data_IF_629439772037
#
_entry.id   IF_629439772037
#
_cell.length_a   1.000
_cell.length_b   1.000
_cell.length_c   1.000
_cell.angle_alpha   90.00
_cell.angle_beta   90.00
_cell.angle_gamma   90.00
#
_symmetry.space_group_name_H-M   'P 1'
#
loop_
_entity.id
_entity.type
_entity.pdbx_description
1 polymer ?
#
# COMPACT_ATOMS: atom_id res chain seq x y z
N UNK A 1 37.51 99.29 72.20
CA UNK A 1 37.90 99.81 73.81
C UNK A 1 37.22 98.51 74.93
N UNK A 2 37.44 98.75 76.00
CA UNK A 2 36.86 98.53 77.05
C UNK A 2 36.23 96.54 77.15
N UNK A 3 36.37 95.53 77.93
CA UNK A 3 37.58 95.34 79.18
C UNK A 3 35.68 95.39 79.97
N UNK A 4 35.27 94.64 80.97
CA UNK A 4 35.36 93.69 81.90
C UNK A 4 34.51 92.63 81.96
N UNK A 5 34.80 91.44 82.86
CA UNK A 5 34.52 90.33 83.70
C UNK A 5 33.11 90.30 84.46
N UNK A 6 32.50 89.46 84.47
CA UNK A 6 32.44 88.39 85.48
C UNK A 6 31.80 87.14 84.96
N UNK A 7 32.42 85.94 85.27
CA UNK A 7 32.80 84.86 86.28
C UNK A 7 31.03 84.41 87.34
N UNK A 8 30.95 83.48 87.11
CA UNK A 8 30.59 82.92 88.05
C UNK A 8 30.61 81.32 87.90
N UNK A 9 31.28 80.08 87.82
CA UNK A 9 31.44 79.19 88.90
C UNK A 9 30.55 77.72 88.70
N UNK A 10 31.00 76.58 88.37
CA UNK A 10 31.25 75.31 88.76
C UNK A 10 30.12 74.13 88.09
N UNK A 11 30.19 73.72 86.91
CA UNK A 11 30.26 72.05 86.87
C UNK A 11 30.37 71.39 85.82
N UNK A 12 31.07 70.15 86.03
CA UNK A 12 31.35 69.49 84.40
C UNK A 12 31.54 67.64 85.44
N UNK A 13 30.86 66.65 84.47
CA UNK A 13 30.53 65.98 83.26
C UNK A 13 29.69 65.37 83.46
N UNK A 14 28.88 64.92 82.32
CA UNK A 14 28.48 63.36 82.36
C UNK A 14 27.80 63.11 80.62
N UNK A 15 28.66 62.45 80.08
CA UNK A 15 27.86 61.75 78.71
C UNK A 15 27.01 60.33 79.58
N UNK A 16 26.06 60.41 78.95
CA UNK A 16 25.56 59.34 78.64
C UNK A 16 25.44 58.39 77.63
N UNK A 17 25.57 57.48 77.88
CA UNK A 17 26.03 56.19 76.89
C UNK A 17 24.48 56.12 76.96
N UNK A 18 23.86 55.58 75.76
CA UNK A 18 22.63 54.76 75.53
C UNK A 18 23.05 52.99 75.27
N UNK A 19 21.91 52.72 76.13
CA UNK A 19 22.44 50.90 76.68
C UNK A 19 21.87 50.37 75.61
N UNK A 20 22.30 49.35 74.82
CA UNK A 20 21.96 48.14 73.28
C UNK A 20 21.06 47.56 74.31
N UNK A 21 19.50 46.91 73.73
CA UNK A 21 19.02 45.71 73.89
C UNK A 21 18.33 44.84 72.68
N UNK A 22 19.27 44.08 72.81
CA UNK A 22 19.15 42.80 71.84
C UNK A 22 17.84 42.19 71.94
N UNK A 23 17.00 42.25 71.13
CA UNK A 23 15.40 41.20 71.26
C UNK A 23 15.53 41.19 69.91
N UNK A 24 15.74 39.78 69.61
CA UNK A 24 15.43 39.12 68.58
C UNK A 24 14.08 39.14 67.61
N UNK A 25 13.08 39.65 68.60
CA UNK A 25 12.03 39.95 68.42
C UNK A 25 11.53 41.67 67.09
N UNK A 26 12.84 42.66 67.88
CA UNK A 26 13.15 43.73 67.21
C UNK A 26 13.46 43.69 65.82
N UNK A 27 14.69 42.44 65.39
CA UNK A 27 15.46 42.43 64.31
C UNK A 27 14.69 41.56 63.18
N UNK A 28 13.45 41.03 64.16
CA UNK A 28 12.46 39.86 63.06
C UNK A 28 11.32 40.89 62.89
N UNK A 29 11.05 41.75 63.44
CA UNK A 29 9.99 42.73 62.62
C UNK A 29 11.07 43.67 61.29
N UNK A 30 12.16 44.05 62.19
CA UNK A 30 12.75 45.05 60.87
C UNK A 30 13.21 44.20 59.38
N UNK A 31 13.53 42.79 59.79
CA UNK A 31 13.26 42.09 58.37
C UNK A 31 12.40 41.61 57.89
N UNK A 32 10.93 41.64 58.69
CA UNK A 32 9.56 41.49 57.84
C UNK A 32 9.71 42.70 57.36
N UNK A 33 9.59 44.08 57.90
CA UNK A 33 9.71 45.10 57.62
C UNK A 33 10.06 45.33 56.19
N UNK A 34 11.69 44.95 56.27
CA UNK A 34 12.29 44.85 54.48
C UNK A 34 11.97 43.83 53.89
N UNK A 35 11.03 42.98 54.15
CA UNK A 35 10.89 41.51 52.97
C UNK A 35 10.71 42.10 51.93
N UNK A 36 11.50 41.87 50.43
CA UNK A 36 11.32 42.15 49.41
C UNK A 36 11.00 41.11 48.86
N UNK A 37 9.61 40.92 48.27
CA UNK A 37 9.26 40.02 47.62
C UNK A 37 10.06 39.14 46.41
N UNK A 38 10.42 38.08 46.18
CA UNK A 38 11.06 38.03 44.92
C UNK A 38 10.50 37.37 43.82
N UNK A 39 11.51 38.42 42.84
CA UNK A 39 10.82 38.68 41.57
C UNK A 39 10.33 37.28 40.73
N UNK A 40 8.51 37.64 40.05
CA UNK A 40 8.13 36.79 39.54
C UNK A 40 9.10 35.87 38.49
N UNK A 41 9.91 36.06 38.36
CA UNK A 41 10.95 35.97 37.16
C UNK A 41 11.71 34.32 37.78
N UNK A 42 11.43 33.78 38.70
CA UNK A 42 12.20 31.93 38.64
C UNK A 42 11.36 31.13 37.80
N UNK A 43 12.05 31.25 36.55
CA UNK A 43 11.39 30.05 35.72
C UNK A 43 11.59 28.68 36.09
N UNK A 44 10.74 28.18 35.82
CA UNK A 44 10.84 26.53 36.63
C UNK A 44 12.09 26.02 35.92
N UNK A 45 13.19 25.28 37.09
CA UNK A 45 14.24 24.54 36.54
C UNK A 45 14.35 23.57 35.68
N UNK A 46 15.26 23.39 34.41
CA UNK A 46 14.56 22.51 33.57
C UNK A 46 15.43 20.99 34.20
N UNK A 47 14.07 20.53 35.17
CA UNK A 47 14.79 18.95 36.01
C UNK A 47 15.00 18.27 34.71
N UNK A 48 15.61 17.36 34.61
CA UNK A 48 15.83 16.31 33.12
C UNK A 48 15.40 15.06 34.18
N UNK A 49 14.22 14.67 33.48
CA UNK A 49 13.72 13.77 33.67
C UNK A 49 14.28 12.50 34.60
N UNK A 50 13.73 11.82 35.40
CA UNK A 50 14.02 10.85 36.03
C UNK A 50 14.27 9.45 35.35
N UNK A 51 15.62 8.73 35.44
CA UNK A 51 15.78 7.78 34.69
C UNK A 51 14.84 6.90 34.52
N UNK A 52 14.11 6.69 35.54
CA UNK A 52 12.99 5.58 35.70
C UNK A 52 11.96 6.17 34.86
N UNK A 53 11.58 7.34 34.37
CA UNK A 53 10.57 8.27 33.90
C UNK A 53 10.64 8.40 32.35
N UNK A 54 12.01 8.32 32.12
CA UNK A 54 12.97 8.11 31.02
C UNK A 54 12.27 6.36 30.52
N UNK A 55 12.67 5.43 30.88
CA UNK A 55 12.53 4.10 30.64
C UNK A 55 11.29 4.14 30.87
N UNK A 56 10.20 4.61 31.66
CA UNK A 56 8.97 4.13 31.29
C UNK A 56 8.12 4.78 30.13
N UNK A 57 8.83 5.85 29.72
CA UNK A 57 8.01 6.51 28.30
C UNK A 57 8.76 6.00 27.41
N UNK A 58 10.05 5.27 27.30
CA UNK A 58 10.39 4.38 26.32
C UNK A 58 10.00 3.11 26.27
N UNK A 59 9.63 2.18 26.92
CA UNK A 59 8.67 0.99 27.60
C UNK A 59 7.50 1.43 26.58
N UNK A 60 6.63 2.45 27.41
CA UNK A 60 5.18 2.72 26.18
C UNK A 60 5.40 2.65 24.75
N UNK A 61 6.24 3.64 24.45
CA UNK A 61 6.53 3.74 22.74
C UNK A 61 6.99 2.83 21.81
N UNK A 62 7.67 1.82 22.79
CA UNK A 62 7.95 0.39 22.36
C UNK A 62 7.22 -0.29 21.99
N UNK A 63 5.81 -0.67 22.85
CA UNK A 63 4.69 -1.26 22.84
C UNK A 63 3.91 -0.63 22.09
N UNK A 64 3.99 1.01 21.87
CA UNK A 64 3.08 1.26 21.21
C UNK A 64 3.28 1.13 19.31
N UNK A 65 4.67 0.84 18.94
CA UNK A 65 5.19 0.19 17.89
C UNK A 65 4.91 -1.03 17.99
N UNK A 66 4.70 -1.95 18.76
CA UNK A 66 4.41 -3.02 18.96
C UNK A 66 3.56 -3.46 18.51
N UNK A 67 2.66 -2.78 18.94
CA UNK A 67 0.94 -3.16 18.32
C UNK A 67 0.64 -2.71 17.22
N UNK A 68 1.79 -1.12 16.71
CA UNK A 68 1.37 -1.29 15.09
C UNK A 68 1.94 -1.94 13.94
N UNK A 69 2.70 -2.59 14.51
CA UNK A 69 3.67 -3.59 13.87
C UNK A 69 3.00 -4.69 13.54
N UNK A 70 2.25 -5.23 14.52
CA UNK A 70 1.15 -6.38 14.84
C UNK A 70 -0.26 -6.10 13.71
N UNK A 71 -0.68 -4.81 14.13
CA UNK A 71 -1.69 -3.85 13.16
C UNK A 71 -1.47 -4.61 11.46
N UNK A 72 0.09 -4.15 10.79
CA UNK A 72 0.57 -3.40 9.71
C UNK A 72 0.44 -5.55 9.73
N UNK A 73 0.86 -6.50 10.47
CA UNK A 73 1.63 -7.93 10.07
C UNK A 73 -0.29 -8.09 9.62
N UNK A 74 -1.14 -8.42 10.62
CA UNK A 74 -2.36 -8.88 10.22
C UNK A 74 -3.14 -8.45 9.19
N UNK A 75 -2.92 -6.75 8.55
CA UNK A 75 -3.40 -6.61 7.19
C UNK A 75 -2.77 -7.36 6.42
N UNK A 76 -1.49 -7.66 6.69
CA UNK A 76 -0.68 -8.35 5.18
C UNK A 76 -0.96 -9.88 5.67
N UNK A 77 -1.40 -10.31 6.48
CA UNK A 77 -1.82 -11.67 6.43
C UNK A 77 -3.36 -11.66 5.25
N UNK A 78 -4.20 -11.23 5.71
CA UNK A 78 -5.48 -10.46 5.06
C UNK A 78 -5.55 -10.48 3.64
N UNK A 79 -4.08 -9.41 3.44
CA UNK A 79 -4.57 -9.70 2.02
C UNK A 79 -3.43 -10.08 1.06
N UNK A 80 -2.70 -10.98 1.91
CA UNK A 80 -2.16 -12.24 1.18
C UNK A 80 -2.97 -13.43 0.99
N UNK A 81 -3.95 -13.86 1.92
CA UNK A 81 -5.08 -14.92 1.93
C UNK A 81 -5.97 -14.40 0.88
N UNK A 82 -6.41 -12.93 1.04
CA UNK A 82 -7.07 -12.80 -0.26
C UNK A 82 -6.41 -12.44 -1.88
N UNK A 83 -5.59 -12.43 -2.08
CA UNK A 83 -4.17 -12.42 -2.71
C UNK A 83 -4.31 -14.12 -3.51
N UNK A 84 -3.86 -14.96 -2.53
CA UNK A 84 -4.25 -16.22 -2.72
C UNK A 84 -5.63 -17.08 -3.41
N UNK A 85 -6.49 -16.50 -2.56
CA UNK A 85 -7.88 -16.50 -3.67
C UNK A 85 -8.16 -16.11 -4.88
N UNK A 86 -7.79 -14.90 -4.76
CA UNK A 86 -7.72 -14.54 -6.58
C UNK A 86 -6.96 -15.13 -7.54
N UNK A 87 -5.84 -15.56 -7.34
CA UNK A 87 -4.42 -16.51 -7.81
C UNK A 87 -5.97 -18.05 -8.16
N UNK A 88 -6.17 -18.51 -7.27
CA UNK A 88 -7.04 -19.85 -7.63
C UNK A 88 -8.09 -19.62 -8.03
N UNK A 89 -8.63 -18.16 -8.42
CA UNK A 89 -9.75 -17.81 -9.25
C UNK A 89 -9.42 -17.52 -10.48
N UNK A 90 -8.20 -17.45 -10.52
CA UNK A 90 -8.04 -16.99 -12.23
C UNK A 90 -6.96 -18.40 -12.44
N UNK A 91 -6.85 -19.07 -11.90
CA UNK A 91 -6.19 -20.64 -12.37
C UNK A 91 -7.48 -21.48 -12.58
N UNK A 92 -8.39 -21.40 -12.32
CA UNK A 92 -9.92 -22.03 -12.47
C UNK A 92 -10.24 -21.49 -13.90
N UNK A 93 -9.93 -20.36 -14.43
CA UNK A 93 -10.72 -19.39 -15.69
C UNK A 93 -9.65 -19.32 -16.11
N UNK A 94 -8.34 -20.06 -15.91
CA UNK A 94 -7.61 -19.94 -16.73
C UNK A 94 -7.57 -21.44 -17.58
N UNK A 95 -7.86 -22.22 -16.76
CA UNK A 95 -7.84 -23.83 -16.84
C UNK A 95 -9.30 -23.64 -17.91
N UNK A 96 -10.30 -23.42 -17.83
CA UNK A 96 -11.85 -23.38 -18.57
C UNK A 96 -11.55 -22.95 -19.69
N UNK A 97 -10.50 -21.84 -19.96
CA UNK A 97 -10.32 -21.31 -21.46
C UNK A 97 -9.48 -22.26 -22.10
N UNK A 98 -8.27 -22.80 -21.42
CA UNK A 98 -7.45 -23.72 -21.99
C UNK A 98 -8.15 -24.99 -22.67
N UNK A 99 -8.95 -25.21 -22.13
CA UNK A 99 -10.33 -26.50 -21.86
C UNK A 99 -11.12 -25.89 -23.80
N UNK A 100 -11.57 -24.70 -23.69
CA UNK A 100 -12.25 -24.14 -24.69
C UNK A 100 -11.18 -24.40 -25.96
N UNK A 101 -10.09 -23.75 -25.82
CA UNK A 101 -9.22 -23.43 -26.37
C UNK A 101 -8.82 -25.24 -27.69
N UNK A 102 -8.99 -25.96 -26.48
CA UNK A 102 -8.33 -26.88 -27.20
C UNK A 102 -9.16 -28.08 -27.81
N UNK A 103 -10.68 -27.67 -27.36
CA UNK A 103 -12.23 -27.89 -27.85
C UNK A 103 -12.07 -27.08 -29.27
N UNK A 104 -12.14 -25.57 -29.47
CA UNK A 104 -11.91 -25.24 -30.91
C UNK A 104 -10.60 -25.91 -31.90
N UNK A 105 -9.55 -26.07 -31.34
CA UNK A 105 -8.67 -26.69 -32.43
C UNK A 105 -8.61 -27.96 -32.29
N UNK A 106 -9.39 -28.75 -32.11
CA UNK A 106 -10.08 -30.11 -32.22
C UNK A 106 -10.87 -29.97 -33.28
N UNK A 107 -11.97 -29.08 -33.51
CA UNK A 107 -13.16 -28.99 -34.47
C UNK A 107 -12.31 -28.30 -35.12
N UNK A 108 -11.49 -27.22 -35.82
CA UNK A 108 -10.63 -26.88 -36.76
C UNK A 108 -9.85 -28.13 -37.62
N UNK A 109 -9.34 -29.20 -36.77
CA UNK A 109 -8.56 -30.08 -37.26
C UNK A 109 -9.64 -31.53 -38.18
N UNK A 110 -10.98 -31.30 -37.45
CA UNK A 110 -12.02 -32.40 -37.68
C UNK A 110 -12.53 -31.69 -38.94
N UNK A 111 -12.81 -29.75 -39.11
CA UNK A 111 -13.38 -29.89 -40.24
C UNK A 111 -12.35 -29.49 -41.32
N UNK A 112 -11.01 -29.20 -41.31
CA UNK A 112 -9.88 -29.48 -42.29
C UNK A 112 -10.07 -31.10 -42.92
N UNK A 113 -9.88 -31.77 -42.14
CA UNK A 113 -9.73 -33.48 -42.79
C UNK A 113 -11.46 -33.48 -43.38
N UNK A 114 -12.31 -33.26 -43.10
CA UNK A 114 -13.41 -33.16 -43.66
C UNK A 114 -13.61 -32.39 -45.00
N UNK A 115 -13.02 -31.06 -45.15
CA UNK A 115 -12.94 -30.29 -46.21
C UNK A 115 -11.96 -31.25 -47.53
N UNK A 116 -11.13 -31.83 -46.66
CA UNK A 116 -9.73 -32.35 -47.93
C UNK A 116 -10.46 -33.45 -48.46
N UNK A 117 -11.54 -34.32 -47.81
CA UNK A 117 -12.23 -35.93 -47.99
C UNK A 117 -13.28 -35.41 -49.07
N UNK A 118 -13.98 -34.17 -48.86
CA UNK A 118 -14.76 -33.66 -49.70
C UNK A 118 -14.59 -33.09 -51.01
N UNK A 119 -13.01 -32.39 -50.76
CA UNK A 119 -12.73 -31.77 -52.44
C UNK A 119 -11.79 -33.29 -53.44
N UNK A 120 -11.36 -34.29 -52.79
CA UNK A 120 -11.16 -35.26 -52.72
C UNK A 120 -12.07 -35.91 -53.79
N UNK A 121 -13.52 -35.92 -53.12
CA UNK A 121 -14.65 -37.15 -53.69
C UNK A 121 -15.08 -35.83 -54.96
N UNK A 122 -15.24 -34.43 -54.93
CA UNK A 122 -15.31 -33.54 -55.51
C UNK A 122 -14.54 -34.09 -56.97
N UNK A 123 -13.04 -34.13 -57.31
CA UNK A 123 -12.10 -34.38 -58.05
C UNK A 123 -12.64 -35.75 -58.53
N UNK A 124 -12.99 -36.75 -58.08
CA UNK A 124 -13.31 -37.69 -58.18
C UNK A 124 -14.47 -37.75 -59.06
N UNK A 125 -15.57 -37.00 -59.11
CA UNK A 125 -16.98 -37.32 -59.45
C UNK A 125 -16.58 -36.44 -60.41
N UNK A 126 -15.62 -35.52 -60.91
CA UNK A 126 -15.35 -34.95 -62.01
C UNK A 126 -14.55 -35.75 -63.07
N UNK A 127 -13.94 -36.68 -62.25
CA UNK A 127 -13.37 -38.04 -63.69
C UNK A 127 -13.85 -38.52 -63.77
N UNK A 128 -14.71 -39.23 -63.42
CA UNK A 128 -16.16 -40.41 -63.49
C UNK A 128 -17.01 -39.97 -64.35
N UNK A 129 -17.40 -38.42 -64.58
CA UNK A 129 -18.13 -37.70 -65.10
C UNK A 129 -17.94 -37.22 -66.23
N UNK A 130 -16.65 -36.95 -66.73
CA UNK A 130 -15.38 -37.05 -68.26
C UNK A 130 -15.58 -38.52 -68.40
N UNK A 131 -15.27 -39.46 -67.48
CA UNK A 131 -15.27 -40.80 -68.02
C UNK A 131 -16.22 -41.23 -68.63
N UNK A 132 -17.74 -41.35 -67.99
CA UNK A 132 -19.41 -41.89 -68.19
C UNK A 132 -19.54 -40.63 -69.81
N UNK A 133 -19.35 -39.48 -69.69
CA UNK A 133 -19.26 -38.83 -71.12
C UNK A 133 -18.79 -38.95 -72.10
N UNK A 134 -17.14 -39.67 -72.63
CA UNK A 134 -16.52 -40.32 -73.51
C UNK A 134 -17.13 -41.34 -73.64
N UNK A 135 -17.85 -42.35 -72.70
CA UNK A 135 -18.42 -43.15 -73.38
C UNK A 135 -19.73 -43.45 -73.97
N UNK A 136 -19.92 -42.06 -73.25
CA UNK A 136 -21.45 -42.08 -73.92
C UNK A 136 -21.71 -41.45 -75.55
N UNK A 137 -20.70 -40.48 -75.85
CA UNK A 137 -20.45 -40.21 -77.11
C UNK A 137 -19.65 -41.19 -78.25
N UNK A 138 -18.95 -42.58 -77.65
CA UNK A 138 -18.31 -43.68 -78.04
C UNK A 138 -19.65 -44.42 -78.58
N UNK A 139 -20.46 -44.46 -77.65
CA UNK A 139 -21.43 -45.30 -77.87
C UNK A 139 -22.63 -45.08 -78.83
N UNK A 140 -22.50 -43.61 -78.77
CA UNK A 140 -23.31 -42.65 -80.35
C UNK A 140 -22.75 -43.16 -81.66
N UNK A 141 -21.43 -42.78 -81.65
CA UNK A 141 -20.77 -43.06 -82.86
C UNK A 141 -21.30 -44.59 -82.86
N UNK A 142 -20.85 -45.42 -82.59
CA UNK A 142 -21.31 -46.95 -82.54
C UNK A 142 -22.55 -47.22 -83.08
N UNK A 143 -23.52 -46.54 -82.82
CA UNK A 143 -25.23 -46.84 -82.76
C UNK A 143 -25.47 -46.01 -84.34
N UNK A 144 -24.54 -45.10 -84.53
CA UNK A 144 -24.86 -44.32 -85.94
C UNK A 144 -23.73 -44.98 -87.22
N UNK A 145 -23.08 -45.66 -86.72
CA UNK A 145 -22.45 -46.74 -87.74
C UNK A 145 -23.43 -48.18 -87.71
N UNK A 146 -23.60 -48.62 -86.88
CA UNK A 146 -24.40 -49.78 -86.85
C UNK A 146 -25.87 -49.16 -87.55
N UNK A 147 -26.12 -48.33 -87.94
CA UNK A 147 -27.62 -47.58 -88.62
C UNK A 147 -26.75 -47.86 -89.80
N UNK A 148 -26.17 -47.29 -90.63
CA UNK A 148 -25.65 -46.92 -91.46
C UNK A 148 -25.51 -48.54 -92.39
N UNK A 149 -24.17 -49.35 -91.60
CA UNK A 149 -24.15 -51.07 -91.90
C UNK A 149 -25.89 -51.82 -92.34
N UNK A 150 -26.62 -51.45 -91.01
CA UNK A 150 -28.21 -51.75 -91.50
C UNK A 150 -28.63 -51.37 -92.67
N UNK A 151 -28.71 -50.39 -92.71
CA UNK A 151 -29.26 -49.82 -94.42
C UNK A 151 -28.71 -49.79 -95.93
N UNK A 152 -27.52 -50.71 -95.47
CA UNK A 152 -27.02 -50.72 -96.71
C UNK A 152 -26.71 -52.23 -96.83
N UNK A 153 -27.16 -53.53 -95.63
CA UNK A 153 -27.39 -54.71 -95.50
C UNK A 153 -28.95 -54.79 -95.84
N UNK A 154 -29.53 -53.95 -96.15
CA UNK A 154 -30.74 -54.30 -96.35
C UNK A 154 -31.69 -53.52 -97.55
N UNK A 155 -30.59 -52.86 -98.49
CA UNK A 155 -30.34 -52.43 -99.65
C UNK A 155 -29.94 -53.68 -100.70
#
# INVERSE_FOLDING_TARGET
MQRLTSRDSCHAPTQMQTPGASSTRAKAWLALRNWKKPDANFLPSSRKPSPLSTRLTTRSAVEKNRSRIQMELEKAVVNSDRAGAAVTALEKRNHSFDKVIADWQLKVRSLQSELENAQKESRSYSAELFRVKTQYEEVIVTVDSLRRENSNLSR
#
